data_IF_845245627005
#
_entry.id   IF_845245627005
#
_cell.length_a   1.000
_cell.length_b   1.000
_cell.length_c   1.000
_cell.angle_alpha   90.00
_cell.angle_beta   90.00
_cell.angle_gamma   90.00
#
_symmetry.space_group_name_H-M   'P 1'
#
loop_
_entity.id
_entity.type
_entity.pdbx_description
1 polymer ?
#
# COMPACT_ATOMS: atom_id res chain seq x y z
N UNK A 1 -11.70 5.17 -65.56
CA UNK A 1 -12.51 4.75 -65.28
C UNK A 1 -12.60 4.48 -63.82
N UNK A 2 -12.35 5.46 -63.10
CA UNK A 2 -13.94 5.98 -62.17
C UNK A 2 -14.24 4.79 -60.56
N UNK A 3 -14.15 5.25 -59.67
CA UNK A 3 -14.52 5.26 -58.11
C UNK A 3 -16.15 4.85 -58.21
N UNK A 4 -16.69 4.79 -56.87
CA UNK A 4 -16.12 4.72 -55.21
C UNK A 4 -16.93 4.14 -54.76
N UNK A 5 -16.04 3.65 -53.67
CA UNK A 5 -17.58 3.47 -52.16
C UNK A 5 -18.31 3.11 -51.42
N UNK A 6 -18.70 2.01 -50.00
CA UNK A 6 -18.20 2.55 -49.17
C UNK A 6 -18.34 1.28 -47.81
N UNK A 7 -18.22 1.47 -46.62
CA UNK A 7 -19.05 1.43 -45.43
C UNK A 7 -17.47 0.53 -44.50
N UNK A 8 -17.81 0.93 -43.01
CA UNK A 8 -18.09 1.97 -42.06
C UNK A 8 -16.78 1.77 -41.00
N UNK A 9 -15.92 2.59 -40.53
CA UNK A 9 -15.79 2.12 -39.38
C UNK A 9 -15.24 3.88 -38.59
N UNK A 10 -16.10 3.60 -37.37
CA UNK A 10 -15.69 4.08 -36.50
C UNK A 10 -15.24 5.45 -36.02
N UNK A 11 -16.54 6.32 -35.29
CA UNK A 11 -16.42 7.11 -34.42
C UNK A 11 -15.28 7.76 -33.52
N UNK A 12 -14.91 8.84 -33.96
CA UNK A 12 -13.90 9.64 -32.88
C UNK A 12 -14.51 10.61 -31.89
N UNK A 13 -15.29 10.62 -30.64
CA UNK A 13 -15.68 11.33 -29.98
C UNK A 13 -15.00 12.47 -29.04
N UNK A 14 -15.02 13.62 -29.59
CA UNK A 14 -14.07 14.82 -29.09
C UNK A 14 -15.64 15.96 -28.13
N UNK A 15 -15.87 15.92 -26.74
CA UNK A 15 -17.18 16.71 -26.35
C UNK A 15 -16.33 17.54 -25.35
N UNK A 16 -16.15 19.15 -26.00
CA UNK A 16 -15.87 20.30 -25.00
C UNK A 16 -17.40 20.60 -24.37
N UNK A 17 -17.22 21.15 -23.54
CA UNK A 17 -18.40 21.58 -22.46
C UNK A 17 -18.91 22.66 -23.26
N UNK A 18 -20.48 22.92 -22.90
CA UNK A 18 -21.12 23.88 -22.90
C UNK A 18 -22.42 24.15 -22.36
N UNK A 19 -22.82 24.60 -21.43
CA UNK A 19 -24.49 24.40 -20.78
C UNK A 19 -24.50 25.47 -20.06
N UNK A 20 -25.32 26.64 -21.24
CA UNK A 20 -26.32 27.84 -20.81
C UNK A 20 -27.55 27.36 -20.42
N UNK A 21 -28.19 28.43 -19.48
CA UNK A 21 -29.57 28.33 -19.12
C UNK A 21 -30.73 28.50 -20.25
N UNK A 22 -31.94 27.96 -20.34
CA UNK A 22 -33.36 28.62 -20.84
C UNK A 22 -34.15 28.18 -19.56
N UNK A 23 -34.97 28.90 -19.45
CA UNK A 23 -36.50 29.32 -18.49
C UNK A 23 -37.23 29.34 -19.28
N UNK A 24 -38.62 28.69 -19.24
CA UNK A 24 -39.48 29.01 -18.39
C UNK A 24 -40.90 27.88 -18.25
N UNK A 25 -41.60 28.28 -17.98
CA UNK A 25 -42.92 28.32 -16.41
C UNK A 25 -44.34 27.51 -16.87
N UNK A 26 -44.96 26.90 -15.67
CA UNK A 26 -46.15 26.46 -15.89
C UNK A 26 -47.04 26.72 -14.62
N UNK A 27 -47.52 27.64 -14.51
CA UNK A 27 -49.29 27.86 -13.94
C UNK A 27 -49.57 27.29 -13.08
N UNK A 28 -50.25 28.07 -11.93
CA UNK A 28 -51.11 27.81 -10.86
C UNK A 28 -52.45 26.37 -10.88
N UNK A 29 -53.03 26.32 -9.79
CA UNK A 29 -54.06 25.78 -9.62
C UNK A 29 -54.16 25.75 -7.95
N UNK A 30 -55.33 26.39 -7.70
CA UNK A 30 -55.86 26.81 -5.87
C UNK A 30 -56.81 26.06 -5.32
N UNK A 31 -56.90 25.46 -4.21
CA UNK A 31 -58.33 25.30 -3.78
C UNK A 31 -57.93 25.68 -1.81
N UNK A 32 -58.54 25.98 -1.28
CA UNK A 32 -58.83 26.11 -0.04
C UNK A 32 -59.62 25.17 0.50
N UNK A 33 -59.63 24.88 1.69
CA UNK A 33 -60.99 24.69 2.65
C UNK A 33 -60.29 24.74 4.47
N UNK A 34 -61.12 25.77 5.05
CA UNK A 34 -60.89 26.35 6.41
C UNK A 34 -61.26 25.43 7.44
N UNK A 35 -60.84 25.32 8.71
CA UNK A 35 -61.36 25.56 10.08
C UNK A 35 -60.57 26.32 10.95
N UNK A 36 -60.96 27.06 11.69
CA UNK A 36 -61.01 27.83 12.48
C UNK A 36 -60.79 26.89 14.05
N UNK A 37 -60.40 27.11 15.02
CA UNK A 37 -60.74 27.02 16.78
C UNK A 37 -59.74 27.94 17.31
N UNK A 38 -60.65 28.69 18.05
CA UNK A 38 -60.23 30.04 19.57
C UNK A 38 -59.54 29.47 20.29
N UNK A 39 -59.22 30.04 20.98
CA UNK A 39 -57.77 30.05 22.34
C UNK A 39 -58.16 29.49 23.10
N UNK A 40 -57.15 28.63 24.05
CA UNK A 40 -57.30 28.34 25.64
C UNK A 40 -55.78 28.46 25.83
N UNK A 41 -55.76 29.51 26.86
CA UNK A 41 -53.86 29.27 27.50
C UNK A 41 -52.86 28.71 27.37
N UNK A 42 -52.02 29.21 27.40
CA UNK A 42 -50.54 28.16 28.75
C UNK A 42 -49.01 29.10 28.08
N UNK A 43 -48.75 29.71 28.93
CA UNK A 43 -47.27 30.13 28.79
C UNK A 43 -46.77 30.73 27.60
N UNK A 44 -46.63 31.93 27.26
CA UNK A 44 -45.23 32.63 26.28
C UNK A 44 -44.22 31.75 26.40
N UNK A 45 -43.90 31.63 25.29
CA UNK A 45 -42.22 31.03 24.62
C UNK A 45 -41.74 32.58 24.33
N UNK A 46 -40.81 32.85 24.63
CA UNK A 46 -39.72 33.88 23.92
C UNK A 46 -39.18 33.53 22.55
N UNK A 47 -39.70 34.92 21.50
CA UNK A 47 -39.36 34.50 20.09
C UNK A 47 -38.11 34.44 20.55
N UNK A 48 -37.07 34.05 19.30
CA UNK A 48 -35.96 34.11 19.72
C UNK A 48 -35.40 35.55 18.50
N UNK A 49 -34.93 35.97 19.18
CA UNK A 49 -34.18 37.61 18.69
C UNK A 49 -33.58 37.26 17.43
N UNK A 50 -33.91 38.28 16.46
CA UNK A 50 -33.57 38.00 14.97
C UNK A 50 -31.86 38.23 14.89
N UNK A 51 -30.92 37.07 14.63
CA UNK A 51 -29.75 36.37 14.68
C UNK A 51 -29.42 37.59 13.45
N UNK A 52 -30.06 38.94 13.36
CA UNK A 52 -29.18 39.94 12.23
C UNK A 52 -28.89 41.36 12.66
N UNK A 53 -28.21 41.96 12.25
CA UNK A 53 -28.27 43.38 12.62
C UNK A 53 -29.03 44.05 11.54
N UNK A 54 -29.92 45.11 11.54
CA UNK A 54 -30.75 45.19 10.86
C UNK A 54 -30.81 45.61 9.25
N UNK A 55 -29.42 46.24 9.38
CA UNK A 55 -28.79 46.75 7.93
C UNK A 55 -27.75 46.43 6.91
N UNK A 56 -27.24 44.99 6.93
CA UNK A 56 -26.36 44.59 6.34
C UNK A 56 -27.30 44.39 4.58
N UNK A 57 -26.73 44.38 3.59
CA UNK A 57 -26.89 44.26 2.17
C UNK A 57 -26.72 42.95 2.04
N UNK A 58 -27.31 41.94 0.82
CA UNK A 58 -27.14 40.99 0.95
C UNK A 58 -25.90 40.25 0.35
N UNK A 59 -25.17 41.33 -0.35
CA UNK A 59 -24.03 41.00 -0.42
C UNK A 59 -22.86 40.80 0.97
N UNK A 60 -23.26 42.05 1.87
CA UNK A 60 -22.02 41.75 2.87
C UNK A 60 -22.28 40.72 3.47
N UNK A 61 -23.81 39.95 3.50
CA UNK A 61 -24.64 38.63 4.34
C UNK A 61 -23.50 37.86 3.72
N UNK A 62 -23.58 37.76 2.38
CA UNK A 62 -22.52 36.62 1.65
C UNK A 62 -21.28 36.41 1.66
N UNK A 63 -20.91 37.58 1.56
CA UNK A 63 -18.68 38.08 2.07
C UNK A 63 -19.01 38.05 3.14
N UNK A 64 -19.60 37.83 4.89
CA UNK A 64 -18.96 37.81 5.76
C UNK A 64 -19.59 36.14 5.72
N UNK A 65 -20.61 35.39 5.40
CA UNK A 65 -20.62 33.77 5.30
C UNK A 65 -19.13 33.04 4.96
N UNK A 66 -19.05 33.47 3.53
CA UNK A 66 -17.57 32.99 3.28
C UNK A 66 -16.39 33.76 3.84
N UNK A 67 -16.05 34.59 4.29
CA UNK A 67 -15.03 35.43 4.71
C UNK A 67 -14.61 34.42 6.44
N UNK A 68 -16.04 33.52 6.91
CA UNK A 68 -16.18 32.87 7.72
C UNK A 68 -15.90 31.70 7.80
N UNK A 69 -16.23 30.77 6.55
CA UNK A 69 -15.91 29.42 5.73
C UNK A 69 -14.84 29.39 6.00
N UNK A 70 -13.74 30.72 4.66
CA UNK A 70 -12.32 30.85 4.90
C UNK A 70 -11.82 30.95 6.27
N UNK A 71 -12.22 31.50 7.01
CA UNK A 71 -11.62 31.58 8.62
C UNK A 71 -11.75 29.85 9.17
N UNK A 72 -12.97 29.58 9.18
CA UNK A 72 -13.01 28.16 9.35
C UNK A 72 -11.95 26.86 8.61
N UNK A 73 -12.12 27.36 7.42
CA UNK A 73 -11.57 26.25 6.35
C UNK A 73 -9.61 26.77 6.82
N UNK A 74 -9.06 27.78 6.58
CA UNK A 74 -7.95 28.52 7.32
C UNK A 74 -7.73 27.79 8.42
N UNK A 75 -8.78 27.92 9.50
CA UNK A 75 -8.09 27.36 11.17
C UNK A 75 -8.41 25.94 11.36
N UNK A 76 -9.12 25.27 10.46
CA UNK A 76 -9.00 23.44 10.05
C UNK A 76 -7.35 23.12 10.28
N UNK A 77 -6.70 22.57 11.44
CA UNK A 77 -5.35 22.15 11.54
C UNK A 77 -5.07 20.65 10.64
N UNK A 78 -5.23 20.92 9.24
CA UNK A 78 -4.60 19.92 8.61
C UNK A 78 -3.19 19.11 9.10
N UNK A 79 -3.21 19.00 10.17
CA UNK A 79 -1.94 18.13 10.60
C UNK A 79 -2.40 16.45 10.47
N UNK A 80 -1.63 15.70 9.47
CA UNK A 80 -1.71 14.00 9.69
C UNK A 80 -1.09 13.96 11.15
N UNK A 81 -0.16 14.39 11.57
CA UNK A 81 0.58 14.11 12.75
C UNK A 81 -0.74 14.19 14.18
N UNK A 82 -1.50 15.12 14.02
CA UNK A 82 -2.40 15.44 15.56
C UNK A 82 -3.56 14.14 15.18
N UNK A 83 -4.13 13.43 13.97
CA UNK A 83 -4.89 12.70 13.90
C UNK A 83 -4.21 11.16 14.03
N UNK A 84 -2.35 10.85 13.87
CA UNK A 84 -2.01 9.79 14.03
C UNK A 84 -1.80 9.50 15.73
N UNK A 85 -1.71 11.13 16.45
CA UNK A 85 -1.25 10.66 17.89
C UNK A 85 -2.63 10.08 18.68
N UNK A 86 -3.52 10.60 18.68
CA UNK A 86 -4.64 10.51 18.99
C UNK A 86 -5.23 9.24 18.61
N UNK A 87 -4.44 8.45 17.44
CA UNK A 87 -4.83 7.13 17.05
C UNK A 87 -3.63 5.87 17.03
N UNK A 88 -2.77 6.41 18.28
CA UNK A 88 -1.88 5.26 18.49
C UNK A 88 -2.02 4.27 19.54
N UNK A 89 -3.04 4.76 20.18
CA UNK A 89 -3.53 3.18 21.27
C UNK A 89 -5.46 2.43 20.98
N UNK A 90 -4.98 1.26 21.32
CA UNK A 90 -5.65 0.58 20.72
C UNK A 90 -7.33 0.88 21.18
N UNK A 91 -8.20 0.91 20.79
CA UNK A 91 -9.75 1.19 21.11
C UNK A 91 -10.47 0.02 21.19
N UNK A 92 -10.29 -0.76 20.06
CA UNK A 92 -10.66 -2.62 20.47
C UNK A 92 -9.72 -3.27 19.97
N UNK A 93 -9.62 -4.65 20.43
CA UNK A 93 -9.23 -5.94 19.58
C UNK A 93 -9.64 -6.69 19.17
N UNK A 94 -9.56 -7.37 17.80
CA UNK A 94 -10.55 -8.74 17.78
C UNK A 94 -9.13 -9.75 17.93
N UNK A 95 -9.93 -10.95 17.97
CA UNK A 95 -9.09 -12.24 17.81
C UNK A 95 -9.34 -13.08 17.27
N UNK A 96 -8.57 -13.75 16.23
CA UNK A 96 -8.65 -14.77 15.49
C UNK A 96 -8.24 -16.02 15.52
N UNK A 97 -9.23 -16.91 15.23
CA UNK A 97 -8.31 -18.50 15.47
C UNK A 97 -8.91 -19.44 15.19
N UNK A 98 -8.40 -20.22 14.21
CA UNK A 98 -8.79 -21.38 13.77
C UNK A 98 -10.22 -22.20 14.21
N UNK A 99 -10.32 -22.42 16.04
CA UNK A 99 -11.10 -22.76 16.63
C UNK A 99 -12.29 -21.86 16.69
N UNK A 100 -13.30 -21.77 16.39
CA UNK A 100 -14.34 -20.99 16.76
C UNK A 100 -14.72 -20.63 17.96
N UNK A 101 -14.18 -21.72 19.14
CA UNK A 101 -14.35 -21.24 20.70
C UNK A 101 -13.50 -20.40 21.12
N UNK A 102 -12.55 -20.33 20.33
CA UNK A 102 -11.01 -19.53 21.10
C UNK A 102 -10.82 -18.14 20.41
N UNK A 103 -11.49 -17.35 19.32
CA UNK A 103 -11.41 -16.45 18.82
C UNK A 103 -13.34 -15.42 17.73
N UNK A 104 -12.78 -14.52 17.94
CA UNK A 104 -14.19 -14.12 17.39
C UNK A 104 -14.30 -13.96 16.07
N UNK A 105 -13.00 -14.51 15.46
CA UNK A 105 -13.70 -15.21 13.84
C UNK A 105 -12.53 -16.32 13.40
N UNK A 106 -12.65 -16.98 12.27
CA UNK A 106 -11.72 -17.87 12.23
C UNK A 106 -11.23 -17.59 11.14
N UNK A 107 -11.20 -16.55 10.42
CA UNK A 107 -10.35 -15.64 9.42
C UNK A 107 -9.88 -14.61 9.62
N UNK A 108 -8.75 -14.04 9.41
CA UNK A 108 -8.45 -12.53 9.28
C UNK A 108 -9.43 -12.11 7.95
N UNK A 109 -9.73 -12.44 7.41
CA UNK A 109 -10.31 -11.85 6.09
C UNK A 109 -11.93 -11.07 6.35
N UNK A 110 -12.57 -12.06 7.80
CA UNK A 110 -13.77 -12.24 8.12
C UNK A 110 -13.28 -10.95 8.93
N UNK A 111 -12.47 -10.74 10.39
CA UNK A 111 -12.26 -9.84 11.10
C UNK A 111 -11.70 -8.74 10.46
N UNK A 112 -11.11 -8.45 9.30
CA UNK A 112 -10.94 -7.12 8.91
C UNK A 112 -12.41 -6.50 8.26
N UNK A 113 -13.50 -7.51 7.50
CA UNK A 113 -14.79 -7.50 6.58
C UNK A 113 -15.62 -6.69 7.80
N UNK A 114 -15.78 -7.35 9.14
CA UNK A 114 -16.33 -6.85 10.05
C UNK A 114 -16.23 -5.47 10.44
N UNK A 115 -15.16 -4.90 10.54
CA UNK A 115 -14.96 -3.39 11.01
C UNK A 115 -15.51 -2.50 10.09
N UNK A 116 -16.07 -0.78 9.83
CA UNK A 116 -17.00 -0.31 9.79
C UNK A 116 -16.29 0.09 7.94
N UNK A 117 -16.61 0.62 7.26
CA UNK A 117 -16.13 0.85 6.19
C UNK A 117 -15.04 1.94 6.30
N UNK A 118 -15.48 2.45 7.04
CA UNK A 118 -14.62 3.90 6.71
C UNK A 118 -14.03 3.28 8.54
N UNK A 119 -12.76 3.09 8.82
CA UNK A 119 -11.75 2.87 10.01
C UNK A 119 -11.24 4.04 10.29
N UNK A 120 -11.43 4.62 11.48
CA UNK A 120 -11.13 6.09 12.03
C UNK A 120 -10.14 6.10 13.81
N UNK A 121 -9.91 4.58 14.05
CA UNK A 121 -9.53 4.41 15.40
C UNK A 121 -8.70 3.24 15.35
N UNK A 122 -8.07 2.92 15.69
CA UNK A 122 -6.79 2.22 16.17
C UNK A 122 -7.35 0.34 16.54
N UNK A 123 -7.74 -0.50 15.62
CA UNK A 123 -8.17 -2.05 15.87
C UNK A 123 -7.09 -2.99 15.73
N UNK A 124 -6.93 -3.80 16.89
CA UNK A 124 -5.98 -4.69 16.86
C UNK A 124 -6.16 -6.18 16.34
N UNK A 125 -6.16 -6.78 15.30
CA UNK A 125 -6.60 -7.91 15.24
C UNK A 125 -5.66 -8.59 15.69
N UNK A 126 -5.52 -10.03 16.41
CA UNK A 126 -4.87 -10.32 17.80
C UNK A 126 -5.14 -11.85 16.77
N UNK A 127 -4.02 -12.35 15.89
CA UNK A 127 -3.85 -13.79 14.77
C UNK A 127 -3.20 -14.92 16.21
N UNK A 128 -4.12 -15.65 16.83
CA UNK A 128 -3.62 -16.85 17.21
C UNK A 128 -2.51 -17.85 16.09
N UNK A 129 -2.06 -18.76 17.21
CA UNK A 129 -1.13 -19.52 16.39
C UNK A 129 -1.73 -20.79 15.28
N UNK A 130 -1.04 -20.67 14.22
CA UNK A 130 -1.75 -21.14 13.18
C UNK A 130 -0.67 -21.23 12.22
N UNK A 131 -1.28 -21.57 10.30
CA UNK A 131 -1.34 -21.23 9.05
C UNK A 131 -2.52 -21.25 8.37
N UNK A 132 -2.71 -19.89 8.20
CA UNK A 132 -4.22 -19.27 7.77
C UNK A 132 -3.93 -19.43 6.31
N UNK A 133 -4.26 -20.62 5.27
CA UNK A 133 -4.62 -20.53 4.05
C UNK A 133 -6.00 -20.28 3.55
N UNK A 134 -5.98 -19.12 2.79
CA UNK A 134 -7.44 -19.00 1.88
C UNK A 134 -7.57 -20.19 0.76
N UNK A 135 -9.13 -20.11 0.55
CA UNK A 135 -9.30 -21.23 -0.21
C UNK A 135 -9.54 -20.65 -1.90
N UNK A 136 -9.29 -22.06 -2.46
CA UNK A 136 -9.36 -21.77 -3.65
C UNK A 136 -10.41 -22.92 -3.79
N UNK A 137 -11.50 -22.55 -3.94
CA UNK A 137 -13.06 -22.89 -4.61
C UNK A 137 -12.73 -23.62 -5.46
N UNK A 138 -12.45 -25.21 -6.22
CA UNK A 138 -12.38 -25.04 -7.62
C UNK A 138 -14.17 -25.54 -8.18
N UNK A 139 -14.50 -25.21 -8.59
CA UNK A 139 -15.27 -25.73 -10.36
C UNK A 139 -16.14 -26.70 -9.98
N UNK A 140 -17.31 -27.04 -9.54
CA UNK A 140 -17.86 -27.77 -9.22
C UNK A 140 -19.33 -27.80 -8.07
N UNK A 141 -19.56 -26.95 -8.00
CA UNK A 141 -21.24 -27.16 -6.94
C UNK A 141 -22.11 -26.55 -8.74
N UNK A 142 -22.79 -27.20 -8.48
CA UNK A 142 -24.23 -26.39 -9.72
C UNK A 142 -24.93 -25.70 -9.25
N UNK A 143 -25.06 -24.54 -10.30
CA UNK A 143 -25.56 -23.48 -9.99
C UNK A 143 -27.18 -22.96 -9.05
N UNK A 144 -27.10 -22.66 -8.32
CA UNK A 144 -28.49 -22.67 -7.32
C UNK A 144 -28.12 -21.14 -6.92
N UNK A 145 -28.10 -20.43 -7.78
CA UNK A 145 -27.51 -18.84 -7.56
C UNK A 145 -26.30 -17.87 -8.57
N UNK A 146 -27.42 -17.22 -9.62
CA UNK A 146 -26.92 -16.86 -10.92
C UNK A 146 -25.73 -15.88 -10.86
N UNK A 147 -24.95 -16.23 -10.46
CA UNK A 147 -23.49 -15.87 -11.06
C UNK A 147 -22.14 -16.48 -11.21
N UNK A 148 -22.28 -17.80 -10.01
CA UNK A 148 -21.31 -18.79 -10.15
C UNK A 148 -19.51 -18.37 -9.85
N UNK A 149 -19.83 -17.38 -9.51
CA UNK A 149 -18.29 -16.59 -8.30
C UNK A 149 -17.88 -17.49 -7.38
N UNK A 150 -16.81 -18.57 -7.42
CA UNK A 150 -15.89 -18.34 -6.56
C UNK A 150 -15.22 -17.40 -6.28
N UNK A 151 -16.30 -16.88 -4.30
CA UNK A 151 -14.98 -16.70 -3.91
C UNK A 151 -13.86 -16.85 -3.35
N UNK A 152 -12.81 -15.97 -3.92
CA UNK A 152 -11.61 -16.49 -3.71
C UNK A 152 -10.87 -15.34 -2.55
N UNK A 153 -10.87 -15.43 -1.73
CA UNK A 153 -11.22 -14.28 -0.60
C UNK A 153 -9.53 -14.59 0.31
N UNK A 154 -8.56 -13.36 -0.69
CA UNK A 154 -6.98 -13.83 -0.18
C UNK A 154 -7.54 -12.30 0.69
N UNK A 155 -6.22 -12.26 2.03
CA UNK A 155 -6.50 -11.22 2.90
C UNK A 155 -6.24 -9.57 2.01
N UNK A 156 -6.95 -8.79 1.80
CA UNK A 156 -7.02 -7.47 1.05
C UNK A 156 -7.61 -6.60 2.41
N UNK A 157 -6.84 -5.66 2.77
CA UNK A 157 -7.12 -4.71 3.38
C UNK A 157 -7.16 -3.38 2.86
N UNK A 158 -8.57 -2.46 2.50
CA UNK A 158 -9.15 -2.10 2.17
C UNK A 158 -8.93 -0.43 2.29
N UNK A 159 -8.54 0.17 1.55
CA UNK A 159 -7.66 1.63 1.69
C UNK A 159 -8.91 2.50 2.47
N UNK A 160 -10.06 2.02 2.55
CA UNK A 160 -10.69 2.94 3.54
C UNK A 160 -10.70 2.36 5.29
N UNK A 161 -9.88 1.24 5.17
CA UNK A 161 -9.86 0.93 6.94
C UNK A 161 -8.26 1.18 7.43
N UNK A 162 -7.99 2.31 7.40
CA UNK A 162 -6.83 2.91 7.94
C UNK A 162 -6.68 2.34 9.58
N UNK A 163 -5.77 2.49 10.17
CA UNK A 163 -5.15 2.09 11.36
C UNK A 163 -5.15 0.80 12.01
N UNK A 164 -5.39 -0.23 11.32
CA UNK A 164 -5.14 -2.04 11.70
C UNK A 164 -4.37 -2.13 11.84
N UNK A 165 -3.97 -2.60 13.28
CA UNK A 165 -2.75 -3.39 13.77
C UNK A 165 -3.30 -4.85 13.72
N UNK A 166 -1.90 -6.04 12.75
CA UNK A 166 -2.16 -6.87 12.86
C UNK A 166 -1.18 -7.89 13.75
N UNK A 167 -1.58 -8.43 14.60
CA UNK A 167 -0.77 -9.27 15.85
C UNK A 167 -0.70 -10.27 15.92
N UNK A 168 0.30 -11.19 15.07
CA UNK A 168 0.84 -12.44 15.44
C UNK A 168 0.99 -13.06 16.78
N UNK A 169 0.66 -14.44 17.13
CA UNK A 169 1.36 -15.13 18.45
C UNK A 169 3.03 -14.85 18.53
N UNK A 170 3.84 -14.47 17.12
CA UNK A 170 5.10 -14.98 17.15
C UNK A 170 5.02 -15.19 15.62
N UNK A 171 6.16 -14.73 14.95
CA UNK A 171 6.51 -15.19 13.80
C UNK A 171 6.85 -16.18 12.56
N UNK A 172 7.24 -17.23 13.94
CA UNK A 172 6.72 -18.64 13.61
C UNK A 172 6.29 -19.35 13.68
N UNK A 173 5.18 -18.78 14.28
CA UNK A 173 3.54 -19.33 14.89
C UNK A 173 2.42 -19.06 14.23
N UNK A 174 2.08 -18.09 13.60
CA UNK A 174 1.43 -17.59 12.87
C UNK A 174 2.02 -16.99 11.32
N UNK A 175 1.07 -17.82 10.50
CA UNK A 175 1.66 -17.91 9.32
C UNK A 175 -0.02 -17.64 8.20
N UNK A 176 0.32 -16.33 7.53
CA UNK A 176 -0.63 -16.21 6.34
C UNK A 176 0.00 -16.98 4.97
N UNK A 177 -0.97 -17.46 3.92
CA UNK A 177 -0.08 -18.35 2.80
C UNK A 177 -1.02 -18.71 1.97
N UNK A 178 -0.55 -17.82 0.60
CA UNK A 178 -1.35 -18.36 -0.77
C UNK A 178 -0.20 -18.70 -1.57
N UNK A 179 -0.46 -18.62 -2.65
CA UNK A 179 -0.28 -19.48 -3.68
C UNK A 179 -0.17 -19.66 -5.43
N UNK A 180 -0.55 -17.86 -5.57
CA UNK A 180 -1.25 -17.49 -6.79
C UNK A 180 0.23 -16.63 -7.26
N UNK A 181 0.44 -17.27 -8.51
CA UNK A 181 1.57 -16.54 -9.49
C UNK A 181 1.25 -15.46 -10.10
N UNK A 182 1.83 -14.50 -11.61
CA UNK A 182 1.35 -13.69 -11.89
C UNK A 182 0.81 -14.52 -13.54
N UNK A 183 0.96 -15.87 -13.12
CA UNK A 183 0.40 -16.31 -14.89
C UNK A 183 -0.72 -17.38 -14.47
N UNK A 184 -1.29 -17.26 -12.60
CA UNK A 184 -2.33 -18.02 -12.26
C UNK A 184 -3.37 -17.51 -13.22
N UNK A 185 -4.38 -18.57 -13.74
CA UNK A 185 -5.50 -18.75 -14.56
C UNK A 185 -6.46 -18.12 -14.23
N UNK A 186 -6.46 -16.91 -12.71
CA UNK A 186 -7.75 -17.17 -11.63
C UNK A 186 -7.53 -15.28 -11.95
N UNK A 187 -7.13 -14.60 -12.88
CA UNK A 187 -7.39 -13.31 -13.36
C UNK A 187 -8.70 -13.12 -14.07
N UNK A 188 -9.25 -11.88 -14.15
CA UNK A 188 -10.79 -11.53 -14.55
C UNK A 188 -10.58 -12.37 -16.24
N UNK A 189 -12.38 -12.87 -16.62
CA UNK A 189 -12.28 -13.62 -17.92
C UNK A 189 -11.32 -15.16 -18.36
N UNK A 190 -10.73 -15.23 -17.28
CA UNK A 190 -9.28 -16.38 -17.25
C UNK A 190 -8.13 -15.85 -17.95
N UNK A 191 -7.70 -14.81 -17.85
CA UNK A 191 -6.36 -14.32 -17.56
C UNK A 191 -5.59 -14.21 -16.37
N UNK A 192 -4.43 -13.98 -17.01
CA UNK A 192 -3.21 -14.19 -16.24
C UNK A 192 -3.11 -13.08 -14.97
N UNK A 193 -3.44 -13.35 -13.92
CA UNK A 193 -3.80 -12.65 -12.82
C UNK A 193 -3.03 -11.41 -12.84
N UNK A 194 -1.45 -11.49 -12.90
CA UNK A 194 -0.58 -10.47 -12.99
C UNK A 194 0.16 -10.28 -11.79
N UNK A 195 1.19 -9.91 -11.87
CA UNK A 195 2.24 -9.84 -10.48
C UNK A 195 1.40 -9.24 -9.22
N UNK A 196 0.69 -8.14 -9.83
CA UNK A 196 0.10 -7.06 -8.56
C UNK A 196 -1.09 -8.16 -7.72
N UNK A 197 -1.91 -8.78 -8.41
CA UNK A 197 -2.62 -9.26 -7.83
C UNK A 197 -2.21 -10.96 -7.71
N UNK A 198 -1.08 -11.50 -7.67
CA UNK A 198 -0.60 -12.70 -7.10
C UNK A 198 -0.63 -12.55 -5.60
N UNK A 199 -0.15 -11.50 -5.24
CA UNK A 199 0.02 -10.95 -3.23
C UNK A 199 -1.08 -12.01 -2.62
N UNK A 200 -0.26 -12.52 -1.52
CA UNK A 200 -1.11 -13.91 -0.67
C UNK A 200 -1.62 -12.53 0.34
N UNK A 201 -1.31 -11.34 0.64
CA UNK A 201 -1.71 -10.25 1.72
C UNK A 201 -1.69 -9.04 0.67
N UNK A 202 -2.82 -8.34 1.09
CA UNK A 202 -2.55 -7.16 0.36
C UNK A 202 -2.76 -5.52 1.55
N UNK A 203 -1.87 -5.05 1.36
CA UNK A 203 -1.91 -3.69 2.48
C UNK A 203 -2.38 -2.65 1.50
N UNK A 204 -3.69 -1.97 1.48
CA UNK A 204 -3.61 -0.80 0.89
C UNK A 204 -4.62 0.55 1.83
N UNK A 205 -4.10 0.49 2.99
CA UNK A 205 -4.43 1.25 4.00
C UNK A 205 -3.79 1.87 4.91
N UNK A 206 -3.74 3.08 5.48
CA UNK A 206 -2.58 3.96 5.74
C UNK A 206 -2.58 3.64 7.28
N UNK A 207 -1.65 4.14 8.05
CA UNK A 207 -1.17 3.51 9.06
C UNK A 207 -1.38 2.17 9.34
N UNK A 208 -1.09 1.25 8.70
CA UNK A 208 -1.06 -0.72 8.86
C UNK A 208 0.22 -0.69 9.30
N UNK A 209 -0.60 -1.58 11.00
CA UNK A 209 0.76 -2.19 11.51
C UNK A 209 0.74 -3.59 11.44
N UNK A 210 2.10 -4.36 11.03
CA UNK A 210 2.11 -5.59 11.42
C UNK A 210 3.20 -6.21 12.54
N UNK A 211 2.64 -6.99 13.75
CA UNK A 211 4.01 -7.11 14.14
C UNK A 211 3.90 -8.80 14.15
N UNK A 212 5.07 -9.51 14.59
CA UNK A 212 5.54 -11.01 14.65
C UNK A 212 4.48 -12.00 13.90
N UNK A 213 4.12 -11.54 12.85
CA UNK A 213 3.37 -12.96 11.92
C UNK A 213 3.90 -12.86 10.42
N UNK A 214 4.16 -13.85 10.16
CA UNK A 214 4.48 -14.25 8.99
C UNK A 214 3.65 -14.23 7.16
N UNK A 215 4.50 -13.51 6.16
CA UNK A 215 3.06 -13.42 5.15
C UNK A 215 3.76 -14.70 4.00
N UNK A 216 3.49 -15.39 3.08
CA UNK A 216 4.38 -16.43 2.43
C UNK A 216 3.44 -16.59 1.24
N UNK A 217 3.82 -16.48 -0.01
CA UNK A 217 3.59 -17.07 -1.12
C UNK A 217 4.33 -18.27 -1.14
N UNK A 218 3.96 -19.35 -1.38
CA UNK A 218 3.89 -21.23 -1.41
C UNK A 218 4.34 -21.31 -2.86
N UNK A 219 4.43 -20.35 -3.71
CA UNK A 219 5.09 -20.89 -5.27
C UNK A 219 6.51 -21.35 -4.98
N UNK A 220 6.75 -22.33 -5.90
CA UNK A 220 7.99 -22.98 -5.81
C UNK A 220 8.99 -22.17 -6.52
N UNK A 221 10.36 -21.75 -6.20
CA UNK A 221 11.02 -21.12 -6.94
C UNK A 221 11.44 -21.55 -7.80
N UNK A 222 11.38 -20.28 -9.27
CA UNK A 222 11.13 -20.77 -10.61
C UNK A 222 12.43 -21.18 -11.43
N UNK A 223 12.29 -21.38 -12.12
CA UNK A 223 13.81 -21.63 -12.93
C UNK A 223 14.14 -20.36 -13.56
N UNK A 224 15.19 -20.02 -14.05
CA UNK A 224 15.80 -19.31 -13.86
C UNK A 224 15.35 -18.42 -15.69
N UNK A 225 14.69 -17.63 -15.65
CA UNK A 225 13.72 -17.31 -17.54
C UNK A 225 12.83 -17.29 -17.40
N UNK A 226 12.53 -18.06 -16.42
CA UNK A 226 11.13 -18.63 -16.52
C UNK A 226 9.53 -17.33 -16.73
N UNK A 227 9.06 -17.45 -17.41
CA UNK A 227 7.93 -16.26 -17.57
C UNK A 227 7.03 -16.65 -16.46
N UNK A 228 6.09 -15.15 -16.16
CA UNK A 228 4.65 -15.18 -15.27
C UNK A 228 4.76 -15.81 -13.74
N UNK A 229 6.34 -16.48 -13.50
CA UNK A 229 6.74 -16.85 -11.98
C UNK A 229 6.63 -15.82 -11.12
N UNK A 230 6.48 -14.67 -11.40
CA UNK A 230 6.36 -13.60 -9.93
C UNK A 230 5.32 -13.93 -9.27
N UNK A 231 5.64 -13.79 -8.04
CA UNK A 231 4.58 -14.88 -6.79
C UNK A 231 4.90 -13.75 -5.54
N UNK A 232 3.72 -13.07 -5.17
CA UNK A 232 3.86 -11.96 -4.10
C UNK A 232 3.64 -12.33 -2.70
N UNK A 233 4.44 -11.99 -2.01
CA UNK A 233 3.73 -12.82 -0.76
C UNK A 233 2.97 -11.20 0.17
N UNK A 234 3.51 -10.19 0.25
CA UNK A 234 2.65 -9.18 0.45
C UNK A 234 3.12 -8.13 -0.27
N UNK A 235 1.97 -6.91 -0.73
CA UNK A 235 1.85 -6.32 -1.47
C UNK A 235 1.23 -4.53 -0.07
N UNK A 236 2.32 -4.04 -0.71
CA UNK A 236 2.24 -3.01 0.50
C UNK A 236 2.08 -1.45 -0.65
N UNK A 237 0.74 -1.05 -0.84
CA UNK A 237 -0.15 0.00 -1.43
C UNK A 237 -0.52 1.41 -0.63
N UNK A 238 0.38 1.42 0.54
CA UNK A 238 -0.77 2.50 1.50
C UNK A 238 0.65 3.33 2.28
N UNK A 239 -0.18 4.52 2.75
CA UNK A 239 1.14 5.27 3.51
C UNK A 239 0.94 5.12 4.94
N UNK A 240 2.46 5.19 5.39
CA UNK A 240 2.60 5.09 7.08
C UNK A 240 2.64 3.95 7.25
N UNK A 241 2.89 2.21 6.76
CA UNK A 241 2.46 1.30 7.01
C UNK A 241 3.91 0.75 7.61
N UNK A 242 3.98 0.18 8.94
CA UNK A 242 4.92 -0.81 10.05
C UNK A 242 5.04 -2.28 10.18
N UNK A 243 5.98 -2.88 9.44
CA UNK A 243 6.35 -4.14 10.24
C UNK A 243 7.40 -4.45 11.16
N UNK A 244 7.25 -5.18 12.09
CA UNK A 244 7.84 -5.23 13.02
C UNK A 244 8.12 -7.11 13.51
N UNK A 245 9.22 -7.50 13.47
CA UNK A 245 9.45 -8.68 13.51
C UNK A 245 8.60 -9.66 13.09
N UNK A 246 7.98 -9.66 11.87
CA UNK A 246 8.03 -10.22 10.87
C UNK A 246 8.59 -10.92 9.78
N UNK A 247 7.83 -12.02 8.93
CA UNK A 247 9.14 -12.77 7.87
C UNK A 247 7.79 -12.29 6.37
N UNK A 248 9.12 -12.39 5.64
CA UNK A 248 8.12 -12.43 4.00
C UNK A 248 8.80 -13.32 3.46
N UNK A 249 8.28 -14.54 3.04
CA UNK A 249 8.76 -15.77 2.77
C UNK A 249 8.41 -16.09 1.10
N UNK A 250 8.98 -16.08 0.43
CA UNK A 250 8.41 -16.58 -1.03
C UNK A 250 9.52 -16.50 -2.07
N UNK A 251 9.59 -16.48 -3.29
CA UNK A 251 11.13 -16.64 -4.58
C UNK A 251 10.81 -15.49 -4.97
N UNK A 252 10.52 -15.46 -6.29
CA UNK A 252 10.75 -14.44 -7.33
C UNK A 252 9.62 -13.48 -6.65
N UNK A 253 9.82 -11.98 -6.26
CA UNK A 253 8.89 -10.52 -6.70
C UNK A 253 7.87 -11.23 -4.78
N UNK A 254 8.96 -11.63 -4.17
CA UNK A 254 8.30 -11.98 -2.66
C UNK A 254 7.65 -10.48 -2.24
N UNK A 255 8.19 -9.67 -1.93
CA UNK A 255 7.75 -8.39 -1.36
C UNK A 255 7.30 -7.02 -2.44
N UNK A 256 6.32 -7.02 -2.66
CA UNK A 256 5.79 -6.18 -3.58
C UNK A 256 5.85 -4.79 -2.92
N UNK A 257 6.79 -4.36 -2.63
CA UNK A 257 6.86 -2.65 -1.40
C UNK A 257 6.63 -1.23 -2.86
N UNK A 258 5.30 -1.47 -3.12
CA UNK A 258 4.57 -0.89 -3.90
C UNK A 258 4.77 0.67 -3.59
N UNK A 259 4.09 1.16 -2.75
CA UNK A 259 3.79 2.71 -2.76
C UNK A 259 3.53 3.27 -1.92
N UNK A 260 4.49 4.02 -1.20
CA UNK A 260 4.03 5.32 0.21
C UNK A 260 4.95 5.22 1.02
N UNK A 261 5.20 5.28 2.36
CA UNK A 261 6.37 5.55 3.74
C UNK A 261 5.89 4.46 4.18
N UNK A 262 7.03 3.67 4.20
CA UNK A 262 6.94 2.09 4.84
C UNK A 262 8.53 2.23 5.88
N UNK A 263 8.10 1.22 6.71
CA UNK A 263 8.80 0.89 7.92
C UNK A 263 8.94 -0.36 8.19
N UNK A 264 10.25 -1.28 8.12
CA UNK A 264 10.04 -2.60 8.36
C UNK A 264 11.38 -2.45 9.27
N UNK A 265 11.41 -3.07 10.58
CA UNK A 265 11.98 -3.49 11.68
C UNK A 265 11.87 -4.62 12.15
N UNK A 266 13.60 -5.47 12.21
CA UNK A 266 13.94 -6.62 12.80
C UNK A 266 13.00 -7.58 12.28
N UNK A 267 13.17 -7.51 10.52
CA UNK A 267 11.92 -8.58 9.73
C UNK A 267 12.98 -9.34 9.52
N UNK A 268 12.92 -10.35 8.65
CA UNK A 268 13.21 -11.34 7.90
C UNK A 268 12.79 -11.40 6.47
N UNK A 269 13.42 -11.24 5.67
CA UNK A 269 12.92 -11.21 3.99
C UNK A 269 13.70 -12.28 3.19
N UNK A 270 12.66 -13.23 2.84
CA UNK A 270 13.20 -14.49 1.87
C UNK A 270 13.14 -14.35 0.55
N UNK A 271 13.90 -14.20 -0.90
CA UNK A 271 13.06 -14.51 -1.97
C UNK A 271 14.68 -14.73 -2.73
N UNK A 272 14.25 -14.80 -4.43
CA UNK A 272 15.64 -14.94 -5.51
C UNK A 272 15.81 -13.90 -6.31
N UNK A 273 14.11 -13.87 -7.24
CA UNK A 273 14.45 -12.42 -7.83
C UNK A 273 13.99 -11.66 -7.73
N UNK A 274 14.51 -10.21 -7.69
CA UNK A 274 13.52 -8.97 -7.48
C UNK A 274 12.70 -9.00 -6.21
N UNK A 275 13.49 -9.75 -5.39
CA UNK A 275 12.20 -10.27 -4.44
C UNK A 275 12.10 -9.11 -3.12
N UNK A 276 12.78 -7.86 -3.15
CA UNK A 276 12.05 -6.43 -2.34
C UNK A 276 11.66 -5.34 -3.97
N UNK A 277 10.92 -5.36 -4.29
CA UNK A 277 10.58 -4.56 -5.28
C UNK A 277 9.84 -3.24 -5.25
N UNK A 278 9.34 -2.56 -5.96
CA UNK A 278 8.42 -1.41 -5.85
C UNK A 278 9.03 0.24 -6.40
N UNK A 279 7.76 1.16 -5.71
CA UNK A 279 8.52 2.16 -5.70
C UNK A 279 7.82 3.41 -4.13
N UNK A 280 8.00 2.73 -3.32
CA UNK A 280 7.85 3.15 -2.14
C UNK A 280 8.90 3.79 -1.45
N UNK A 281 9.05 4.38 -0.60
CA UNK A 281 9.90 5.36 0.14
C UNK A 281 10.13 4.60 1.59
N UNK A 282 11.24 3.80 2.10
CA UNK A 282 11.17 2.84 2.52
C UNK A 282 12.64 2.49 3.49
N UNK A 283 12.04 2.23 4.69
CA UNK A 283 13.72 1.53 5.46
C UNK A 283 13.46 0.63 6.31
N UNK A 284 14.17 -0.12 6.00
CA UNK A 284 14.71 -1.48 6.76
C UNK A 284 15.86 -1.78 7.42
N UNK A 285 15.47 -1.60 8.58
CA UNK A 285 15.99 -1.48 9.93
C UNK A 285 16.62 -2.22 10.83
N UNK A 286 17.73 -3.04 10.72
CA UNK A 286 17.65 -3.97 11.74
C UNK A 286 17.75 -5.70 10.64
N UNK A 287 17.39 -5.47 9.46
CA UNK A 287 16.52 -6.41 8.94
C UNK A 287 17.74 -7.77 8.14
N UNK A 288 17.09 -9.18 8.89
CA UNK A 288 17.94 -10.18 8.06
C UNK A 288 16.88 -10.51 6.30
N UNK A 289 17.69 -10.25 5.06
CA UNK A 289 17.32 -10.53 3.97
C UNK A 289 18.54 -11.61 3.32
N UNK A 290 17.62 -12.70 3.07
CA UNK A 290 17.88 -13.90 2.87
C UNK A 290 17.80 -14.20 1.47
N UNK A 291 18.85 -14.55 0.51
CA UNK A 291 18.76 -15.02 -1.03
C UNK A 291 18.43 -16.60 -0.72
N UNK A 292 17.46 -17.09 -1.48
CA UNK A 292 17.55 -18.62 -2.16
C UNK A 292 17.90 -18.64 -3.71
N UNK A 293 18.04 -17.94 -4.03
CA UNK A 293 18.50 -17.96 -5.33
C UNK A 293 19.52 -19.04 -5.94
N UNK A 294 19.37 -19.71 -6.49
CA UNK A 294 19.80 -21.32 -7.44
C UNK A 294 21.56 -20.98 -8.10
N UNK A 295 21.10 -20.07 -9.35
CA UNK A 295 22.00 -19.78 -10.43
C UNK A 295 22.52 -17.79 -9.98
N UNK A 296 21.31 -17.69 -10.20
CA UNK A 296 21.31 -16.14 -9.72
C UNK A 296 20.35 -15.23 -9.70
N UNK A 297 20.51 -14.05 -8.90
CA UNK A 297 18.83 -13.57 -7.72
C UNK A 297 19.34 -11.85 -7.59
N UNK A 298 18.21 -10.91 -7.57
CA UNK A 298 18.67 -10.07 -7.56
C UNK A 298 17.78 -9.69 -5.86
N UNK A 299 18.27 -8.81 -5.47
CA UNK A 299 17.98 -8.31 -3.63
C UNK A 299 16.79 -7.40 -4.52
N UNK A 300 17.50 -6.43 -4.60
CA UNK A 300 16.33 -5.00 -4.78
C UNK A 300 15.73 -5.15 -6.35
N UNK A 301 14.84 -4.82 -6.53
CA UNK A 301 14.28 -3.98 -7.91
C UNK A 301 12.76 -2.52 -7.71
N UNK A 302 14.15 -1.74 -7.39
CA UNK A 302 13.24 -0.38 -7.03
C UNK A 302 12.94 0.27 -8.63
N UNK A 303 11.64 1.14 -8.57
CA UNK A 303 10.79 1.19 -9.71
C UNK A 303 10.82 3.18 -9.73
N UNK A 304 11.25 4.17 -9.35
CA UNK A 304 11.80 5.42 -8.98
C UNK A 304 12.02 5.73 -10.78
N UNK A 305 10.87 6.70 -10.78
CA UNK A 305 10.91 6.50 -12.77
C UNK A 305 11.49 7.88 -12.73
N UNK A 306 11.65 9.40 -11.93
CA UNK A 306 12.37 10.88 -11.92
C UNK A 306 12.94 10.97 -10.94
N UNK A 307 13.53 12.16 -11.43
CA UNK A 307 13.86 13.17 -10.02
C UNK A 307 13.39 13.42 -9.11
N UNK A 308 11.60 13.78 -9.80
CA UNK A 308 10.77 14.68 -8.33
C UNK A 308 9.96 13.54 -7.43
N UNK A 309 10.34 12.13 -7.87
CA UNK A 309 9.81 11.32 -6.74
C UNK A 309 11.00 11.33 -5.85
N UNK A 310 10.80 11.13 -4.00
CA UNK A 310 11.28 11.29 -3.54
C UNK A 310 11.60 9.81 -2.65
N UNK A 311 11.12 8.85 -3.53
CA UNK A 311 10.98 7.39 -3.33
C UNK A 311 12.34 6.78 -3.42
N UNK A 312 12.69 5.67 -2.77
CA UNK A 312 13.96 4.61 -2.66
C UNK A 312 13.70 3.57 -1.40
N UNK A 313 14.79 3.12 -1.56
CA UNK A 313 14.87 1.90 -0.32
C UNK A 313 16.51 2.14 0.52
N UNK A 314 16.17 1.76 1.33
CA UNK A 314 17.53 2.67 2.30
C UNK A 314 17.45 1.26 3.83
N UNK A 315 18.90 0.26 3.60
CA UNK A 315 18.47 -1.10 4.23
C UNK A 315 19.86 -0.32 4.99
N UNK A 316 19.10 -0.22 6.75
CA UNK A 316 20.21 -0.02 7.71
C UNK A 316 20.46 -1.09 9.27
N UNK A 317 21.42 -1.34 9.12
CA UNK A 317 21.99 -2.25 10.45
C UNK A 317 21.30 -3.80 9.88
N UNK A 318 21.43 -4.25 8.52
CA UNK A 318 20.70 -5.29 7.96
C UNK A 318 21.89 -6.49 7.78
N UNK A 319 21.82 -7.58 7.38
CA UNK A 319 22.88 -8.81 7.22
C UNK A 319 21.82 -8.91 5.85
N UNK A 320 22.98 -9.20 4.80
CA UNK A 320 22.14 -9.94 3.51
C UNK A 320 23.12 -11.51 3.76
N UNK A 321 22.58 -12.59 3.57
CA UNK A 321 22.92 -13.77 3.08
C UNK A 321 22.65 -14.78 2.42
N UNK A 322 22.78 -15.91 2.14
CA UNK A 322 21.83 -17.13 1.40
C UNK A 322 22.90 -17.65 0.36
N UNK A 323 22.37 -17.88 -0.92
CA UNK A 323 22.95 -18.83 -1.79
C UNK A 323 22.40 -17.96 -3.53
N UNK A 324 23.33 -18.45 -4.19
CA UNK A 324 23.75 -18.15 -5.57
C UNK A 324 24.37 -16.85 -5.65
N UNK A 325 24.34 -16.54 -6.80
CA UNK A 325 25.28 -15.13 -7.28
C UNK A 325 24.16 -14.59 -6.85
N UNK A 326 24.30 -13.23 -6.53
CA UNK A 326 23.25 -12.02 -6.09
C UNK A 326 23.60 -11.18 -6.52
N UNK A 327 23.07 -9.80 -7.19
CA UNK A 327 23.10 -8.60 -7.18
C UNK A 327 22.24 -7.60 -5.98
N UNK A 328 22.85 -6.67 -5.49
CA UNK A 328 22.27 -6.29 -4.16
C UNK A 328 20.94 -5.25 -5.39
N UNK A 329 20.90 -5.12 -6.53
CA UNK A 329 19.90 -4.27 -7.30
C UNK A 329 20.06 -4.10 -8.22
N UNK A 330 19.04 -4.31 -9.24
CA UNK A 330 18.40 -3.77 -10.63
C UNK A 330 17.64 -2.84 -10.63
N UNK A 331 18.01 -1.93 -11.95
CA UNK A 331 17.71 -0.55 -11.95
C UNK A 331 16.34 -0.74 -12.43
N UNK A 332 15.21 -1.17 -12.09
CA UNK A 332 13.82 -1.66 -12.54
C UNK A 332 13.11 0.03 -13.02
N UNK A 333 13.54 1.19 -12.40
CA UNK A 333 13.11 2.43 -12.88
C UNK A 333 14.47 3.19 -13.26
N UNK A 334 14.18 4.14 -14.10
CA UNK A 334 14.88 4.52 -14.76
C UNK A 334 15.59 5.73 -13.54
N UNK A 335 15.36 6.28 -12.61
CA UNK A 335 16.17 6.89 -11.06
C UNK A 335 15.74 6.02 -9.90
N UNK A 336 16.14 4.64 -10.11
CA UNK A 336 16.30 3.58 -9.24
C UNK A 336 17.29 4.60 -7.91
N UNK A 337 16.82 3.77 -6.96
CA UNK A 337 17.14 4.53 -6.09
C UNK A 337 17.31 3.92 -4.84
N UNK A 338 18.83 2.84 -3.91
CA UNK A 338 19.01 1.81 -3.11
C UNK A 338 19.91 2.32 -2.28
N UNK A 339 19.89 2.22 -1.22
CA UNK A 339 20.81 2.29 -0.67
C UNK A 339 21.32 1.22 0.68
N UNK A 340 22.68 0.72 0.79
CA UNK A 340 22.85 -0.26 2.16
C UNK A 340 24.01 0.56 2.72
N UNK A 341 23.57 0.64 4.10
CA UNK A 341 24.44 1.25 5.36
C UNK A 341 24.53 0.08 6.31
N UNK A 342 26.16 0.12 6.85
CA UNK A 342 25.99 -0.76 8.22
C UNK A 342 25.41 -1.86 7.81
N UNK A 343 25.53 -2.49 6.94
CA UNK A 343 24.98 -3.67 6.20
C UNK A 343 25.98 -5.01 6.47
N UNK A 344 26.01 -6.14 6.86
CA UNK A 344 26.67 -7.15 6.80
C UNK A 344 26.29 -7.72 5.28
N UNK A 345 27.19 -7.67 4.63
CA UNK A 345 27.12 -8.72 3.09
C UNK A 345 28.34 -10.06 3.16
N UNK A 346 27.01 -11.44 2.85
CA UNK A 346 27.96 -12.98 2.51
C UNK A 346 28.82 -12.94 1.39
N UNK A 347 29.37 -13.98 1.35
CA UNK A 347 30.57 -13.93 -0.59
C UNK A 347 29.76 -14.60 -1.30
N UNK A 348 28.22 -13.64 -1.57
CA UNK A 348 27.31 -13.85 -2.58
C UNK A 348 26.76 -13.10 -3.38
N UNK A 349 27.93 -12.09 -3.27
CA UNK A 349 27.67 -10.78 -3.88
C UNK A 349 28.08 -10.28 -4.93
N UNK A 350 27.81 -10.54 -6.15
CA UNK A 350 28.85 -10.50 -7.77
C UNK A 350 29.19 -9.70 -7.64
N UNK A 351 30.73 -8.92 -7.84
CA UNK A 351 31.39 -8.15 -7.83
C UNK A 351 31.06 -6.56 -8.60
N UNK A 352 30.49 -7.02 -9.44
CA UNK A 352 29.83 -5.54 -9.89
C UNK A 352 29.02 -5.08 -9.07
N UNK A 353 28.22 -5.30 -7.90
CA UNK A 353 27.06 -5.64 -6.90
C UNK A 353 25.75 -5.34 -7.90
N UNK A 354 25.36 -4.44 -9.16
CA UNK A 354 24.20 -4.09 -9.63
C UNK A 354 24.44 -4.44 -10.99
N UNK A 355 23.03 -3.80 -11.54
CA UNK A 355 22.35 -4.36 -13.17
C UNK A 355 21.72 -3.10 -13.21
N UNK A 356 22.16 -2.39 -14.37
CA UNK A 356 21.34 -1.04 -14.84
C UNK A 356 19.93 -1.99 -15.57
N UNK A 357 19.56 -2.71 -15.48
CA UNK A 357 18.80 -3.46 -16.53
C UNK A 357 19.00 -3.48 -17.69
N UNK A 358 20.13 -3.70 -18.34
CA UNK A 358 20.48 -3.15 -19.90
C UNK A 358 20.69 -2.13 -20.44
N UNK A 359 20.53 -1.38 -20.00
CA UNK A 359 19.83 -0.21 -20.68
C UNK A 359 21.58 1.10 -19.74
N UNK A 360 22.36 1.74 -20.69
CA UNK A 360 23.60 2.09 -19.84
C UNK A 360 22.84 3.62 -19.80
N UNK A 361 21.81 4.19 -19.96
CA UNK A 361 21.16 5.50 -19.53
C UNK A 361 20.98 5.82 -18.67
N UNK A 362 20.52 4.81 -17.65
CA UNK A 362 20.09 4.60 -16.45
C UNK A 362 21.21 4.65 -15.24
N UNK A 363 22.37 4.39 -15.88
CA UNK A 363 23.74 5.00 -15.25
C UNK A 363 23.94 6.15 -14.54
N UNK A 364 23.49 7.09 -15.38
CA UNK A 364 23.83 8.57 -15.41
C UNK A 364 22.61 8.95 -14.44
N UNK A 365 21.73 8.54 -13.91
CA UNK A 365 20.55 8.96 -13.11
C UNK A 365 19.74 7.95 -12.03
N UNK A 366 20.77 6.24 -11.72
CA UNK A 366 19.92 5.52 -10.86
C UNK A 366 21.15 6.12 -9.59
N UNK A 367 20.80 5.81 -8.42
CA UNK A 367 22.03 5.87 -6.90
C UNK A 367 21.66 4.84 -6.06
N UNK A 368 23.03 4.32 -6.46
CA UNK A 368 23.24 3.20 -5.71
C UNK A 368 24.13 3.10 -4.93
N UNK A 369 23.96 3.32 -3.63
CA UNK A 369 24.97 3.72 -2.51
C UNK A 369 25.67 2.17 -1.06
N UNK A 370 26.67 1.96 -0.73
CA UNK A 370 27.32 1.27 0.15
C UNK A 370 27.62 2.25 0.87
N UNK A 371 27.25 1.90 2.55
CA UNK A 371 27.80 3.06 3.81
C UNK A 371 28.21 1.81 4.54
N UNK A 372 29.64 1.87 4.76
CA UNK A 372 30.29 1.22 6.01
C UNK A 372 29.44 -0.33 5.64
N UNK A 373 29.47 -0.88 4.76
CA UNK A 373 28.73 -2.44 4.81
C UNK A 373 30.37 -3.02 5.10
N UNK A 374 29.95 -4.66 5.73
CA UNK A 374 31.19 -4.95 6.22
C UNK A 374 30.57 -7.11 5.89
N UNK A 375 31.70 -7.38 5.91
CA UNK A 375 31.56 -9.03 5.49
C UNK A 375 32.15 -9.37 3.73
N UNK A 376 32.39 -10.57 3.47
CA UNK A 376 33.08 -10.89 2.42
C UNK A 376 32.39 -10.39 1.01
N UNK A 377 31.14 -10.12 0.88
CA UNK A 377 30.61 -9.48 -0.23
C UNK A 377 30.89 -7.83 -0.07
N UNK A 378 30.99 -7.63 0.85
CA UNK A 378 31.10 -6.04 0.72
C UNK A 378 31.82 -5.03 0.20
N UNK A 379 32.54 -5.91 0.11
CA UNK A 379 33.97 -5.30 -1.03
C UNK A 379 33.20 -4.17 -2.06
N UNK A 380 34.26 -2.91 -1.61
CA UNK A 380 33.78 -2.19 -2.89
C UNK A 380 34.47 -2.03 -4.12
N UNK A 381 36.05 -2.59 -4.24
CA UNK A 381 36.67 -3.06 -5.08
C UNK A 381 35.84 -3.87 -6.11
N UNK A 382 35.85 -3.43 -7.78
CA UNK A 382 34.89 -4.25 -8.71
C UNK A 382 33.65 -4.52 -8.97
N UNK A 383 33.12 -2.81 -7.83
CA UNK A 383 31.98 -2.48 -8.43
C UNK A 383 31.44 -1.42 -9.25
N UNK A 384 30.58 -1.73 -10.13
CA UNK A 384 30.44 -0.81 -11.02
C UNK A 384 30.54 0.52 -11.01
N UNK A 385 30.92 1.31 -12.21
CA UNK A 385 31.40 2.54 -11.74
C UNK A 385 30.55 3.38 -11.65
N UNK A 386 29.43 3.45 -11.78
CA UNK A 386 28.51 4.53 -11.41
C UNK A 386 27.59 4.03 -10.26
N UNK A 387 28.23 2.99 -9.29
CA UNK A 387 27.63 2.95 -7.79
C UNK A 387 28.59 3.92 -6.97
N UNK A 388 28.22 4.10 -5.50
CA UNK A 388 29.09 5.15 -4.90
C UNK A 388 29.10 4.63 -3.87
N UNK A 389 30.27 4.44 -3.25
CA UNK A 389 30.99 4.77 -2.07
C UNK A 389 30.86 5.63 -1.05
N UNK A 390 29.84 5.41 -0.20
CA UNK A 390 29.24 6.98 0.54
C UNK A 390 29.88 7.72 1.43
N UNK A 391 30.45 8.59 1.53
CA UNK A 391 30.62 9.21 3.05
C UNK A 391 29.77 9.93 3.63
N UNK A 392 30.36 9.52 5.34
CA UNK A 392 29.18 10.35 6.24
C UNK A 392 28.25 11.33 5.70
N UNK A 393 28.43 12.61 5.16
CA UNK A 393 27.96 13.26 4.50
C UNK A 393 26.38 12.99 3.42
N UNK A 394 27.12 12.00 2.73
CA UNK A 394 26.11 11.44 1.47
C UNK A 394 25.14 10.52 2.01
N UNK A 395 25.88 9.39 3.23
CA UNK A 395 25.04 8.83 3.89
C UNK A 395 23.56 8.92 5.03
N UNK A 396 24.00 10.41 5.92
CA UNK A 396 23.14 10.95 7.06
C UNK A 396 21.51 10.73 5.97
N UNK A 397 21.37 11.14 5.33
CA UNK A 397 19.75 11.50 4.95
C UNK A 397 18.98 9.85 4.68
N UNK A 398 19.70 9.15 4.54
CA UNK A 398 19.31 7.35 4.22
C UNK A 398 19.53 6.62 5.23
N UNK A 399 20.11 6.98 6.39
CA UNK A 399 20.24 6.50 7.63
C UNK A 399 19.75 6.00 8.66
N UNK A 400 18.68 7.28 8.89
CA UNK A 400 17.82 7.47 9.99
C UNK A 400 16.22 7.16 10.03
N UNK A 401 15.57 7.80 10.34
CA UNK A 401 13.68 7.50 10.63
C UNK A 401 13.54 8.63 9.44
N UNK A 402 14.19 10.25 9.68
CA UNK A 402 13.94 10.98 8.91
C UNK A 402 13.85 10.38 7.39
N UNK A 403 14.72 10.00 6.37
CA UNK A 403 14.30 9.10 5.59
C UNK A 403 12.86 9.04 5.22
N UNK A 404 12.09 8.73 5.74
CA UNK A 404 10.45 8.42 5.73
C UNK A 404 9.58 9.11 6.39
N UNK A 405 10.04 10.22 7.00
CA UNK A 405 9.62 11.12 7.74
C UNK A 405 8.86 10.62 9.18
N UNK A 406 9.77 9.29 9.23
CA UNK A 406 9.43 8.55 10.37
C UNK A 406 9.07 9.07 11.85
N UNK A 407 9.65 9.74 12.13
CA UNK A 407 9.56 10.98 13.44
C UNK A 407 8.17 11.27 13.75
N UNK A 408 7.45 11.64 12.63
CA UNK A 408 5.89 12.23 12.40
C UNK A 408 4.85 10.90 12.44
N UNK A 409 5.16 9.92 12.09
CA UNK A 409 4.25 8.74 12.08
C UNK A 409 4.62 6.90 12.73
N UNK A 410 5.86 6.72 12.92
CA UNK A 410 6.15 5.92 13.52
C UNK A 410 5.91 5.99 15.19
N UNK A 411 4.89 4.66 15.43
CA UNK A 411 4.48 4.91 16.89
C UNK A 411 4.77 3.67 17.09
N UNK A 412 5.59 2.38 17.17
CA UNK A 412 5.69 1.11 17.48
C UNK A 412 5.48 0.87 19.09
#
# INVERSE_FOLDING_TARGET
MVTPRARLFLARIAVAAVVLLALAPTTCGVAGHSRALRPGGGRGQQQPSSLFPANATRAEAIERQFVEWVRYVGGLRHSTFQHAVARASPSYSLVVDKDPALGDFTTIQAAVDSLPAINLVRVVIRVNAGTYTYARTHAGVPAGGDDGRVEREKVTVSAMRAFITLEGAGADKTVVQWGDTADSPTGPKGRPLGTFNSASFAVNAQYFLARNITFKNTSPVPKPGAAGKQAVALRVSADNAAFVGCKFLGAQDTLYDHSGRHYYKDCYIQGSVDFIFGNALSLYEDCHVHAIARDYGALTAQNRQSMLEDTGFSFVNCRVTGSGALYLGRAWGTFSRVVFAYTHMDDIIVPNGWFNWGDPNRELTVFYGQYKCTGPGATYAGRVAWSHELTDDEAKPFISLSFIDGTEWVRL
#
